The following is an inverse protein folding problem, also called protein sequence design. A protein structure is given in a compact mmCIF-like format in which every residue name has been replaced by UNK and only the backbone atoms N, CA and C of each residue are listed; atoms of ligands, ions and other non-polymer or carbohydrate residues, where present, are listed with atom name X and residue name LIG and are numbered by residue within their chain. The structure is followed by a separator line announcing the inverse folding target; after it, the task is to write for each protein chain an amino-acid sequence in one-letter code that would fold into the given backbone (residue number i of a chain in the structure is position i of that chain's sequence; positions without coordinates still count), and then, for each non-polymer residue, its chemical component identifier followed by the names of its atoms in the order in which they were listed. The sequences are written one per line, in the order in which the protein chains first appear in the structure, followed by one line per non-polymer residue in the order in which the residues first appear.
data_IF_324814753114
#
_entry.id   IF_324814753114
#
_cell.length_a   1.000
_cell.length_b   1.000
_cell.length_c   1.000
_cell.angle_alpha   90.00
_cell.angle_beta   90.00
_cell.angle_gamma   90.00
#
_symmetry.space_group_name_H-M   'P 1'
#
loop_
_entity.id
_entity.type
_entity.pdbx_description
1 polymer ?
#
# COMPACT_ATOMS: atom_id res chain seq x y z
N UNK A 1 24.06 -4.15 -45.04
CA UNK A 1 23.75 -5.98 -44.75
C UNK A 1 22.15 -4.77 -43.59
N UNK A 2 22.38 -4.88 -42.61
CA UNK A 2 21.42 -3.65 -41.72
C UNK A 2 19.90 -2.70 -42.51
N UNK A 3 20.63 -1.53 -43.25
CA UNK A 3 20.07 -0.87 -44.00
C UNK A 3 19.62 -1.84 -44.75
N UNK A 4 19.48 -2.56 -45.80
CA UNK A 4 18.69 -2.86 -46.99
C UNK A 4 17.71 -4.10 -46.18
N UNK A 5 18.26 -4.83 -45.06
CA UNK A 5 16.51 -5.47 -43.56
C UNK A 5 16.27 -4.72 -43.69
N UNK A 6 16.37 -3.59 -43.35
CA UNK A 6 15.28 -2.51 -42.52
C UNK A 6 14.47 -2.01 -43.49
N UNK A 7 15.25 -1.73 -45.19
CA UNK A 7 14.18 -1.25 -46.20
C UNK A 7 13.12 -2.47 -46.38
N UNK A 8 13.72 -3.54 -46.41
CA UNK A 8 12.80 -5.23 -46.40
C UNK A 8 11.76 -4.59 -45.85
N UNK A 9 11.87 -4.56 -44.36
CA UNK A 9 11.06 -4.93 -43.62
C UNK A 9 9.92 -3.69 -43.67
N UNK A 10 10.24 -2.49 -43.80
CA UNK A 10 9.39 -1.10 -44.17
C UNK A 10 8.47 -1.49 -45.27
N UNK A 11 8.89 -2.03 -46.19
CA UNK A 11 8.14 -2.21 -47.39
C UNK A 11 7.52 -2.90 -47.39
N UNK A 12 7.37 -4.27 -46.08
CA UNK A 12 6.77 -5.32 -45.92
C UNK A 12 5.72 -4.87 -45.29
N UNK A 13 5.79 -4.06 -43.98
CA UNK A 13 4.57 -3.35 -43.59
C UNK A 13 3.65 -2.65 -44.16
N UNK A 14 4.30 -2.10 -45.38
CA UNK A 14 3.64 -1.10 -46.15
C UNK A 14 2.34 -1.46 -47.22
N UNK A 15 2.86 -3.25 -47.11
CA UNK A 15 2.34 -3.74 -48.10
C UNK A 15 0.95 -4.35 -47.06
N UNK A 16 1.24 -4.91 -45.62
CA UNK A 16 0.15 -5.12 -45.34
C UNK A 16 0.12 -4.39 -43.80
N UNK A 17 -0.55 -3.31 -44.23
CA UNK A 17 -0.83 -2.40 -42.74
C UNK A 17 -1.40 -2.57 -41.91
N UNK A 18 -2.84 -3.37 -42.10
CA UNK A 18 -3.21 -3.84 -40.87
C UNK A 18 -3.02 -4.76 -39.84
N UNK A 19 -2.32 -5.93 -40.64
CA UNK A 19 -1.37 -7.05 -39.99
C UNK A 19 -0.25 -6.05 -39.22
N UNK A 20 0.35 -5.55 -39.17
CA UNK A 20 1.24 -4.27 -39.12
C UNK A 20 1.09 -3.71 -37.78
N UNK A 21 0.14 -2.86 -38.20
CA UNK A 21 -0.72 -2.31 -36.97
C UNK A 21 -1.42 -2.96 -35.56
N UNK A 22 -2.02 -4.53 -36.46
CA UNK A 22 -2.17 -5.17 -35.24
C UNK A 22 -1.17 -5.77 -34.46
N UNK A 23 -0.08 -5.87 -34.86
CA UNK A 23 1.57 -6.40 -34.02
C UNK A 23 1.92 -5.25 -33.63
N UNK A 24 1.78 -3.96 -33.98
CA UNK A 24 2.35 -3.01 -33.48
C UNK A 24 1.24 -3.06 -31.69
N UNK A 25 0.05 -2.79 -32.06
CA UNK A 25 -1.32 -2.78 -31.29
C UNK A 25 -0.20 -3.68 -30.19
N UNK A 26 -0.29 -4.94 -30.02
CA UNK A 26 -0.18 -5.98 -29.15
C UNK A 26 1.06 -5.87 -28.62
N UNK A 27 1.71 -5.44 -29.06
CA UNK A 27 2.99 -4.92 -28.44
C UNK A 27 3.09 -3.81 -27.78
N UNK A 28 2.57 -2.81 -28.40
CA UNK A 28 1.98 -1.86 -27.44
C UNK A 28 1.42 -1.99 -26.12
N UNK A 29 0.51 -2.94 -26.24
CA UNK A 29 -0.41 -2.93 -24.80
C UNK A 29 0.40 -4.26 -24.01
N UNK A 30 1.32 -5.20 -24.81
CA UNK A 30 2.50 -5.57 -23.67
C UNK A 30 3.07 -4.98 -22.46
N UNK A 31 3.65 -3.99 -23.66
CA UNK A 31 4.65 -3.14 -22.63
C UNK A 31 3.77 -2.17 -21.79
N UNK A 32 2.17 -1.64 -22.11
CA UNK A 32 1.96 -1.12 -21.40
C UNK A 32 1.42 -1.77 -19.82
N UNK A 33 0.63 -3.35 -19.80
CA UNK A 33 0.53 -3.67 -18.98
C UNK A 33 1.65 -3.96 -18.11
N UNK A 34 2.76 -4.48 -18.78
CA UNK A 34 4.17 -4.50 -17.78
C UNK A 34 4.48 -3.35 -17.38
N UNK A 35 4.68 -2.16 -17.54
CA UNK A 35 4.67 -0.76 -16.99
C UNK A 35 4.13 -0.51 -16.03
N UNK A 36 2.78 -0.50 -16.23
CA UNK A 36 1.48 -0.54 -15.21
C UNK A 36 1.89 -1.20 -13.98
N UNK A 37 2.12 -2.69 -14.07
CA UNK A 37 2.09 -3.89 -13.72
C UNK A 37 3.63 -3.10 -12.74
N UNK A 38 4.62 -3.13 -13.05
CA UNK A 38 5.97 -2.49 -12.57
C UNK A 38 5.60 -1.19 -11.79
N UNK A 39 5.09 -0.47 -11.93
CA UNK A 39 5.01 1.04 -11.57
C UNK A 39 4.33 0.81 -9.89
N UNK A 40 3.27 -0.27 -10.08
CA UNK A 40 2.24 0.01 -8.87
C UNK A 40 3.60 -1.50 -7.92
N UNK A 41 4.09 -2.60 -8.46
CA UNK A 41 4.87 -2.89 -7.86
C UNK A 41 6.08 -2.44 -7.13
N UNK A 42 6.71 -1.48 -7.33
CA UNK A 42 7.63 -0.91 -7.41
C UNK A 42 6.93 0.06 -6.33
N UNK A 43 5.92 0.98 -6.38
CA UNK A 43 5.16 1.98 -5.80
C UNK A 43 4.67 1.20 -4.16
N UNK A 44 4.55 0.05 -4.06
CA UNK A 44 4.23 -0.66 -3.29
C UNK A 44 5.52 -1.17 -1.83
N UNK A 45 6.62 -1.55 -2.92
CA UNK A 45 7.38 -2.70 -2.54
C UNK A 45 8.64 -1.06 -2.07
N UNK A 46 8.23 -0.07 -2.63
CA UNK A 46 8.99 0.91 -2.02
C UNK A 46 9.13 1.25 -0.48
N UNK A 47 9.97 1.27 -0.01
CA UNK A 47 10.21 1.72 2.13
C UNK A 47 9.54 2.98 1.59
N UNK A 48 8.62 4.15 2.62
CA UNK A 48 8.12 5.45 2.20
C UNK A 48 9.17 6.03 3.40
N UNK A 49 9.60 5.45 4.33
CA UNK A 49 10.23 5.90 5.71
C UNK A 49 11.91 5.21 5.57
N UNK A 50 12.40 5.44 4.56
CA UNK A 50 13.95 3.98 4.82
C UNK A 50 14.62 4.78 5.90
N UNK A 51 15.17 5.75 6.65
CA UNK A 51 15.54 6.18 7.79
C UNK A 51 14.95 6.14 9.25
N UNK A 52 13.47 5.76 9.17
CA UNK A 52 13.11 5.54 10.57
C UNK A 52 12.81 3.91 10.43
N UNK A 53 12.52 3.15 9.21
CA UNK A 53 12.14 1.94 9.06
C UNK A 53 12.99 0.92 10.02
N UNK A 54 13.90 0.65 10.53
CA UNK A 54 14.86 0.07 10.88
C UNK A 54 14.36 0.00 12.53
N UNK A 55 14.12 1.26 13.24
CA UNK A 55 13.77 1.57 14.70
C UNK A 55 11.75 1.13 14.43
N UNK A 56 11.33 1.12 13.88
CA UNK A 56 10.10 0.85 13.84
C UNK A 56 9.66 -0.99 14.08
N UNK A 57 8.72 -0.92 14.57
CA UNK A 57 8.34 -2.50 15.48
C UNK A 57 6.85 -2.45 15.64
N UNK A 58 6.23 -3.49 14.84
CA UNK A 58 4.95 -4.16 15.18
C UNK A 58 5.40 -4.74 16.55
N UNK A 59 4.55 -4.24 17.39
CA UNK A 59 3.96 -5.23 18.58
C UNK A 59 3.07 -6.59 18.58
N UNK A 60 3.29 -7.65 19.05
CA UNK A 60 2.46 -8.86 19.15
C UNK A 60 1.95 -9.04 20.38
N UNK A 61 0.65 -9.65 20.59
CA UNK A 61 0.54 -10.32 21.82
C UNK A 61 0.46 -11.89 21.75
N UNK A 62 0.78 -12.71 21.97
CA UNK A 62 0.34 -14.03 21.95
C UNK A 62 -0.36 -14.25 22.96
N UNK A 63 -1.98 -14.05 23.39
CA UNK A 63 -2.83 -14.38 24.69
C UNK A 63 -3.29 -15.46 24.93
N UNK A 64 -3.25 -16.21 23.40
CA UNK A 64 -4.04 -17.30 23.03
C UNK A 64 -3.59 -18.60 24.38
N UNK A 65 -4.52 -19.53 24.62
CA UNK A 65 -3.96 -21.01 25.43
C UNK A 65 -3.05 -21.70 23.85
N UNK A 66 -2.02 -22.34 24.91
CA UNK A 66 -0.86 -23.27 24.38
C UNK A 66 -1.86 -24.42 23.89
N UNK A 67 -3.10 -24.82 24.77
CA UNK A 67 -3.52 -25.90 23.91
C UNK A 67 -4.60 -25.69 22.27
N UNK A 68 -5.03 -24.43 22.42
CA UNK A 68 -5.52 -23.57 21.28
C UNK A 68 -5.21 -22.38 20.25
N UNK A 69 -3.90 -22.76 19.47
CA UNK A 69 -3.25 -21.48 19.18
C UNK A 69 -4.05 -20.84 18.29
N UNK A 70 -3.66 -19.47 18.07
CA UNK A 70 -4.42 -18.97 17.08
C UNK A 70 -4.16 -19.45 15.85
N UNK A 71 -2.72 -19.83 15.64
CA UNK A 71 -3.33 -20.60 14.19
C UNK A 71 -2.83 -21.91 14.06
N UNK A 72 -3.64 -23.30 13.67
CA UNK A 72 -2.94 -24.70 14.17
C UNK A 72 -2.16 -25.11 13.06
N UNK A 73 -1.78 -24.31 11.91
CA UNK A 73 -0.75 -24.41 11.46
C UNK A 73 0.73 -24.43 11.58
N UNK A 74 1.04 -23.46 12.23
CA UNK A 74 1.65 -22.32 12.76
C UNK A 74 1.53 -22.01 14.62
N UNK A 75 1.58 -23.14 15.46
CA UNK A 75 1.22 -22.44 16.63
C UNK A 75 2.16 -21.51 17.65
N UNK A 76 3.52 -21.19 17.12
CA UNK A 76 4.33 -20.00 17.56
C UNK A 76 4.28 -18.63 16.84
N UNK A 77 2.81 -18.56 16.58
CA UNK A 77 2.56 -17.69 15.37
C UNK A 77 1.54 -16.78 16.34
N UNK A 78 2.31 -15.72 16.73
CA UNK A 78 1.34 -14.47 17.44
C UNK A 78 0.26 -14.03 16.54
N UNK A 79 -1.13 -13.52 16.99
CA UNK A 79 -1.83 -13.06 16.42
C UNK A 79 -1.34 -11.57 15.78
N UNK A 80 -1.32 -10.82 14.90
CA UNK A 80 -0.99 -10.09 13.68
C UNK A 80 -1.73 -8.63 14.60
N UNK A 81 -2.78 -8.35 15.34
CA UNK A 81 -3.47 -7.27 15.37
C UNK A 81 -3.92 -8.04 16.90
N UNK A 82 -3.41 -7.05 17.75
CA UNK A 82 -3.83 -6.63 19.34
C UNK A 82 -5.63 -6.16 19.22
N UNK A 83 -5.97 -6.50 20.28
CA UNK A 83 -7.66 -5.97 21.06
C UNK A 83 -7.64 -4.27 21.33
N UNK A 84 -8.37 -3.98 20.94
CA UNK A 84 -8.55 -2.09 21.45
C UNK A 84 -7.87 -1.88 23.27
N UNK A 85 -8.30 -3.20 23.67
CA UNK A 85 -7.73 -3.08 25.48
C UNK A 85 -6.34 -3.18 25.67
N UNK A 86 -6.01 -4.08 24.88
CA UNK A 86 -4.29 -4.35 24.97
C UNK A 86 -3.39 -3.47 24.41
N UNK A 87 -3.89 -2.58 22.91
CA UNK A 87 -3.11 -2.21 22.45
C UNK A 87 -3.07 -0.34 23.35
N UNK A 88 -4.44 -0.01 24.15
CA UNK A 88 -4.56 1.22 24.93
C UNK A 88 -3.57 1.13 26.16
N UNK A 89 -4.01 -0.69 27.08
CA UNK A 89 -2.59 -0.91 28.00
C UNK A 89 -1.26 -0.49 27.53
N UNK A 90 -0.74 -1.02 26.61
CA UNK A 90 0.75 -1.25 26.39
C UNK A 90 1.33 0.36 26.19
N UNK A 91 -0.10 1.11 25.38
CA UNK A 91 0.25 2.68 25.12
C UNK A 91 0.74 3.52 26.43
N UNK A 92 -0.82 3.09 27.10
CA UNK A 92 -0.28 3.61 28.66
C UNK A 92 0.38 3.65 29.74
N UNK A 93 1.17 1.89 29.22
CA UNK A 93 2.59 1.09 29.99
C UNK A 93 3.63 2.34 30.22
N UNK A 94 3.70 3.21 28.59
CA UNK A 94 4.53 3.88 28.20
C UNK A 94 6.04 3.02 28.16
N UNK A 95 5.99 1.42 27.80
CA UNK A 95 6.94 0.46 27.59
C UNK A 95 7.90 1.04 26.51
N UNK A 96 7.55 1.76 25.21
CA UNK A 96 8.45 2.13 24.56
C UNK A 96 8.49 3.87 24.56
N UNK A 97 10.02 5.13 24.12
CA UNK A 97 9.82 5.90 24.22
C UNK A 97 9.04 6.68 23.41
N UNK A 98 8.47 5.69 22.68
CA UNK A 98 6.59 6.54 21.38
C UNK A 98 6.34 5.02 21.15
N UNK A 99 5.37 5.37 21.24
CA UNK A 99 4.06 4.12 20.33
C UNK A 99 3.06 5.00 20.01
N UNK A 100 2.87 3.69 18.85
CA UNK A 100 1.55 4.46 18.20
C UNK A 100 0.04 3.87 18.70
N UNK A 101 -1.02 3.96 18.82
CA UNK A 101 -2.24 2.77 18.77
C UNK A 101 -3.31 3.68 16.97
N UNK A 102 -3.22 2.24 16.35
CA UNK A 102 -3.64 2.38 15.25
C UNK A 102 -4.90 1.61 15.18
N UNK A 103 -6.14 1.64 14.24
CA UNK A 103 -6.99 0.65 13.71
C UNK A 103 -8.02 1.56 12.66
N UNK A 104 -8.54 -0.16 12.17
CA UNK A 104 -8.79 0.95 10.95
C UNK A 104 -10.97 0.92 11.70
N UNK A 105 -11.50 1.98 11.26
CA UNK A 105 -12.75 2.07 11.29
C UNK A 105 -13.34 2.91 10.11
N UNK A 106 -15.31 2.83 10.53
CA UNK A 106 -16.01 3.50 9.22
C UNK A 106 -16.68 4.58 9.21
N UNK A 107 -16.71 5.43 8.43
CA UNK A 107 -17.59 6.83 8.95
C UNK A 107 -18.03 7.06 8.10
N UNK A 108 -19.65 7.67 8.32
CA UNK A 108 -20.26 8.41 7.25
C UNK A 108 -19.95 9.72 7.55
N UNK A 109 -18.88 10.15 5.93
CA UNK A 109 -18.64 11.57 6.23
C UNK A 109 -19.88 12.28 5.63
N UNK A 110 -20.52 13.36 5.90
CA UNK A 110 -21.92 14.16 5.53
C UNK A 110 -20.86 15.57 5.71
N UNK A 111 -20.20 15.89 4.10
CA UNK A 111 -19.69 17.16 3.66
C UNK A 111 -20.76 18.46 4.14
N UNK A 112 -20.17 19.12 4.56
CA UNK A 112 -20.95 20.81 4.64
C UNK A 112 -21.10 21.34 3.26
N UNK A 113 -20.91 20.71 2.15
CA UNK A 113 -20.92 21.53 0.72
C UNK A 113 -22.22 21.55 0.39
N UNK A 114 -22.87 21.73 -0.25
CA UNK A 114 -23.85 21.72 -0.50
C UNK A 114 -24.24 20.99 -2.18
N UNK A 115 -24.64 20.15 -2.13
CA UNK A 115 -25.06 18.97 -3.22
C UNK A 115 -23.96 18.18 -3.65
N UNK A 116 -23.37 17.96 -2.07
CA UNK A 116 -22.19 16.36 -2.12
C UNK A 116 -23.06 15.61 -1.19
N UNK A 117 -23.62 14.43 -1.55
CA UNK A 117 -24.15 13.59 -1.16
C UNK A 117 -22.60 13.14 0.07
N UNK A 118 -23.71 12.19 0.82
CA UNK A 118 -22.96 11.78 2.10
C UNK A 118 -22.43 10.23 1.80
N UNK A 119 -21.36 9.55 1.90
CA UNK A 119 -20.44 8.76 1.65
C UNK A 119 -19.86 8.15 2.49
N UNK A 120 -19.50 6.63 2.38
CA UNK A 120 -19.08 5.72 3.63
C UNK A 120 -17.58 6.01 3.11
N UNK A 121 -16.88 6.08 4.17
CA UNK A 121 -15.20 6.19 4.54
C UNK A 121 -14.34 5.09 5.18
N UNK A 122 -13.66 4.55 4.74
CA UNK A 122 -13.02 3.75 5.79
C UNK A 122 -11.90 4.88 6.32
N UNK A 123 -11.52 4.63 7.36
CA UNK A 123 -10.74 5.85 8.35
C UNK A 123 -9.86 4.46 9.17
N UNK A 124 -8.64 5.46 9.23
CA UNK A 124 -7.61 4.91 10.03
C UNK A 124 -7.39 5.84 11.36
N UNK A 125 -7.83 5.38 12.44
CA UNK A 125 -7.88 6.28 14.04
C UNK A 125 -6.70 5.96 14.09
N UNK A 126 -6.06 6.96 14.52
CA UNK A 126 -4.39 6.63 15.37
C UNK A 126 -4.42 7.63 16.57
N UNK A 127 -3.22 7.72 17.49
CA UNK A 127 -2.78 8.50 18.44
C UNK A 127 -2.19 9.77 17.69
N UNK A 128 -1.83 10.82 18.26
CA UNK A 128 -1.01 11.76 17.41
C UNK A 128 0.53 11.73 17.40
N UNK A 129 0.76 10.65 18.22
CA UNK A 129 2.03 10.35 17.74
C UNK A 129 2.46 10.04 16.17
N UNK A 130 1.56 9.26 15.82
CA UNK A 130 1.37 8.59 14.38
C UNK A 130 2.49 9.74 13.14
N UNK A 131 2.26 10.92 13.40
CA UNK A 131 2.91 12.01 12.90
C UNK A 131 3.95 11.99 12.83
N UNK A 132 4.60 12.58 13.99
CA UNK A 132 5.89 12.41 14.52
C UNK A 132 6.53 10.70 14.17
N UNK A 133 5.92 10.28 14.46
CA UNK A 133 6.69 8.65 14.00
C UNK A 133 7.11 7.97 12.61
N UNK A 134 5.68 8.67 12.17
CA UNK A 134 5.58 7.89 10.18
C UNK A 134 6.48 9.33 9.47
N UNK A 135 7.02 10.46 10.05
CA UNK A 135 7.25 11.57 8.91
C UNK A 135 6.35 11.85 8.00
N UNK A 136 4.69 12.22 8.65
CA UNK A 136 3.87 12.14 7.56
C UNK A 136 3.81 13.72 6.64
N UNK A 137 4.23 13.70 5.73
CA UNK A 137 4.02 15.17 5.18
C UNK A 137 2.95 15.76 4.98
N UNK A 138 2.79 17.10 5.39
CA UNK A 138 1.74 17.73 5.19
C UNK A 138 1.66 19.14 4.45
N UNK A 139 0.66 18.81 3.11
CA UNK A 139 0.80 20.07 2.43
C UNK A 139 0.16 21.09 3.07
N UNK A 140 -1.18 21.53 3.36
CA UNK A 140 -1.30 22.41 4.53
C UNK A 140 -1.91 22.22 5.57
N UNK A 141 -1.85 22.75 6.72
CA UNK A 141 -2.12 22.55 8.15
C UNK A 141 -0.99 21.77 8.87
N UNK A 142 -1.07 21.25 9.96
CA UNK A 142 -0.36 20.42 10.64
C UNK A 142 -1.16 19.09 11.51
N UNK A 143 -0.56 18.46 12.26
CA UNK A 143 -1.16 17.01 12.72
C UNK A 143 -0.97 17.43 14.10
N UNK A 144 -2.30 17.17 14.84
CA UNK A 144 -2.96 17.57 16.26
C UNK A 144 -2.45 17.10 17.40
#
# INVERSE_FOLDING_TARGET
MFAYDLRLALDSMKRHPGLSALMVLAIALGIAVCTVTFTIYHAMATNPIPDKSSQLYAVTLDTWSPERPYNDEKPDLAPQLLTYRDAMYLHGAKAAPRSVVMYKSGALIVPERTGVKPFNAELRVTSHEFFPMFDVPFQYGRGW
#
